data_IF_753073075840
#
_entry.id   IF_753073075840
#
_cell.length_a   1.000
_cell.length_b   1.000
_cell.length_c   1.000
_cell.angle_alpha   90.00
_cell.angle_beta   90.00
_cell.angle_gamma   90.00
#
_symmetry.space_group_name_H-M   'P 1'
#
loop_
_entity.id
_entity.type
_entity.pdbx_description
1 polymer ?
#
# COMPACT_ATOMS: atom_id res chain seq x y z
N UNK A 1 -13.65 13.91 11.92
CA UNK A 1 -12.33 14.47 11.77
C UNK A 1 -11.50 13.25 11.87
N UNK A 2 -10.90 12.89 10.14
CA UNK A 2 -10.37 12.29 9.82
C UNK A 2 -9.00 11.75 10.77
N UNK A 3 -9.27 10.43 11.20
CA UNK A 3 -8.14 9.83 11.73
C UNK A 3 -6.48 10.24 11.48
N UNK A 4 -5.80 10.15 12.73
CA UNK A 4 -4.27 10.32 12.54
C UNK A 4 -3.49 9.42 12.07
N UNK A 5 -3.91 8.10 12.18
CA UNK A 5 -3.50 7.47 11.79
C UNK A 5 -4.31 6.33 11.07
N UNK A 6 -4.36 5.97 9.68
CA UNK A 6 -5.17 4.99 8.90
C UNK A 6 -4.36 3.63 8.72
N UNK A 7 -4.76 2.93 8.87
CA UNK A 7 -4.29 1.39 8.63
C UNK A 7 -4.76 1.31 7.39
N UNK A 8 -3.94 0.82 6.24
CA UNK A 8 -3.74 0.54 4.81
C UNK A 8 -3.93 -0.90 4.68
N UNK A 9 -5.20 -1.81 3.78
CA UNK A 9 -4.66 -2.90 3.39
C UNK A 9 -3.89 -3.17 1.74
N UNK A 10 -2.99 -2.97 1.55
CA UNK A 10 -2.05 -3.08 0.30
C UNK A 10 -1.92 -4.40 -0.78
N UNK A 11 -2.20 -3.88 -1.89
CA UNK A 11 -1.65 -4.61 -2.77
C UNK A 11 -0.69 -5.53 -3.00
N UNK A 12 -0.45 -6.91 -2.72
CA UNK A 12 0.93 -7.98 -3.69
C UNK A 12 0.84 -7.69 -5.20
N UNK A 13 1.83 -8.18 -5.64
CA UNK A 13 1.64 -8.79 -7.16
C UNK A 13 2.16 -10.25 -6.97
N UNK A 14 1.51 -11.20 -7.71
CA UNK A 14 1.98 -12.46 -8.40
C UNK A 14 2.96 -13.26 -8.82
N UNK A 15 4.21 -12.79 -8.31
CA UNK A 15 5.54 -12.51 -9.14
C UNK A 15 6.51 -12.67 -8.04
N UNK A 16 7.58 -13.34 -7.95
CA UNK A 16 8.97 -13.69 -7.25
C UNK A 16 8.91 -14.39 -6.38
N UNK A 17 8.84 -13.83 -5.02
CA UNK A 17 9.09 -15.70 -3.67
C UNK A 17 7.25 -16.20 -3.52
N UNK A 18 7.50 -17.36 -3.36
CA UNK A 18 6.22 -18.29 -3.02
C UNK A 18 6.14 -18.49 -1.10
N UNK A 19 4.96 -18.25 -0.65
CA UNK A 19 4.84 -18.56 0.68
C UNK A 19 5.11 -17.66 1.40
N UNK A 20 5.30 -18.26 2.44
CA UNK A 20 6.27 -18.19 4.21
C UNK A 20 7.79 -17.35 3.79
N UNK A 21 8.11 -18.14 2.87
CA UNK A 21 9.67 -17.47 2.16
C UNK A 21 9.88 -15.78 1.68
N UNK A 22 8.69 -15.57 1.46
CA UNK A 22 8.32 -14.01 1.13
C UNK A 22 8.13 -12.79 2.24
N UNK A 23 8.92 -12.18 2.40
CA UNK A 23 8.66 -11.09 3.79
C UNK A 23 7.31 -9.93 3.01
N UNK A 24 7.14 -9.93 2.07
CA UNK A 24 6.14 -9.37 1.77
C UNK A 24 4.46 -10.55 1.70
N UNK A 25 4.68 -11.64 2.13
CA UNK A 25 3.37 -12.64 2.32
C UNK A 25 3.79 -12.54 4.35
N UNK A 26 4.90 -12.82 4.84
CA UNK A 26 4.74 -12.07 6.18
C UNK A 26 3.79 -11.31 6.52
N UNK A 27 4.33 -9.63 5.77
CA UNK A 27 4.16 -8.60 6.21
C UNK A 27 2.31 -8.60 5.90
N UNK A 28 2.14 -9.39 4.42
CA UNK A 28 0.36 -9.40 4.12
C UNK A 28 -0.06 -10.28 5.01
N UNK A 29 0.52 -11.24 5.52
CA UNK A 29 -0.61 -12.46 6.63
C UNK A 29 -0.45 -11.60 8.29
N UNK A 30 0.20 -10.61 8.46
CA UNK A 30 0.39 -9.62 9.85
C UNK A 30 -0.81 -8.33 9.72
N UNK A 31 -0.90 -7.87 8.49
CA UNK A 31 -2.05 -7.02 8.22
C UNK A 31 -3.29 -7.77 9.01
N UNK A 32 -4.13 -7.24 9.28
CA UNK A 32 -5.42 -7.01 10.26
C UNK A 32 -6.37 -7.26 9.06
N UNK A 33 -7.39 -8.35 8.90
CA UNK A 33 -8.43 -8.92 7.43
C UNK A 33 -7.88 -9.52 6.44
N UNK A 34 -6.62 -9.47 6.35
CA UNK A 34 -5.86 -10.62 5.91
C UNK A 34 -6.10 -12.21 6.20
N UNK A 35 -6.02 -13.37 5.16
CA UNK A 35 -6.25 -14.24 5.18
C UNK A 35 -4.70 -14.69 5.81
N UNK A 36 -4.64 -16.48 6.24
CA UNK A 36 -3.53 -17.02 6.29
C UNK A 36 -2.32 -16.73 5.02
N UNK A 37 -1.41 -16.69 4.96
CA UNK A 37 -0.54 -17.11 3.97
C UNK A 37 -1.13 -18.20 3.15
N UNK A 38 -0.83 -18.07 1.59
CA UNK A 38 -0.53 -19.41 0.85
C UNK A 38 0.41 -19.93 0.47
N UNK A 39 0.78 -21.01 0.48
CA UNK A 39 2.26 -21.04 0.04
C UNK A 39 2.37 -21.26 -1.19
N UNK A 40 1.28 -21.38 -1.67
CA UNK A 40 1.25 -21.59 -3.37
C UNK A 40 1.15 -20.41 -4.19
N UNK A 41 0.56 -19.08 -3.64
CA UNK A 41 0.89 -17.93 -3.93
C UNK A 41 2.33 -17.61 -3.87
N UNK A 42 2.83 -16.64 -5.54
CA UNK A 42 3.94 -15.73 -5.37
C UNK A 42 3.80 -14.39 -4.59
N UNK A 43 4.49 -13.68 -3.95
CA UNK A 43 4.31 -12.77 -3.47
C UNK A 43 5.24 -11.88 -3.25
N UNK A 44 5.61 -10.51 -4.26
CA UNK A 44 6.83 -10.04 -5.27
C UNK A 44 6.92 -8.55 -4.57
N UNK A 45 6.31 -8.07 -4.33
CA UNK A 45 6.28 -6.52 -4.16
C UNK A 45 4.57 -5.93 -3.41
N UNK A 46 4.62 -5.00 -2.09
CA UNK A 46 3.57 -4.45 -1.89
C UNK A 46 3.96 -3.31 -2.15
N UNK A 47 3.06 -2.61 -2.51
CA UNK A 47 2.71 -1.43 -2.99
C UNK A 47 1.82 -0.77 -1.67
N UNK A 48 1.97 0.59 -1.38
CA UNK A 48 1.64 0.97 -0.65
C UNK A 48 1.35 2.49 -1.30
N UNK A 49 0.13 2.86 -1.56
CA UNK A 49 -0.16 4.48 -1.73
C UNK A 49 -1.44 3.89 -2.80
N UNK A 50 -1.47 4.83 -3.61
CA UNK A 50 -2.86 5.65 -4.29
C UNK A 50 -3.02 5.08 -5.33
N UNK A 51 -1.95 4.44 -6.31
CA UNK A 51 -1.79 3.46 -7.73
C UNK A 51 -2.73 3.07 -8.19
N UNK A 52 -3.68 2.91 -9.54
CA UNK A 52 -4.21 2.43 -9.98
C UNK A 52 -4.84 1.21 -10.40
N UNK A 53 -2.91 0.53 -10.36
CA UNK A 53 -2.83 -0.63 -10.97
C UNK A 53 -2.64 -1.37 -9.70
N UNK A 54 -2.55 -0.87 -8.26
CA UNK A 54 -2.70 -2.14 -7.19
C UNK A 54 -3.27 -0.95 -5.98
N UNK A 55 -4.23 -0.64 -5.94
CA UNK A 55 -5.19 0.10 -5.04
C UNK A 55 -4.61 -0.50 -3.60
N UNK A 56 -4.58 0.69 -2.30
CA UNK A 56 -4.27 0.58 -1.56
C UNK A 56 -5.98 0.51 -0.38
N UNK A 57 -6.42 0.28 0.27
CA UNK A 57 -7.75 0.16 0.56
C UNK A 57 -7.56 0.64 2.61
N UNK A 58 -8.41 1.22 2.65
CA UNK A 58 -8.58 1.53 4.22
C UNK A 58 -9.53 0.18 4.97
N UNK A 59 -8.44 0.27 5.80
CA UNK A 59 -8.73 -1.03 6.96
C UNK A 59 -9.77 -0.96 7.46
N UNK A 60 -10.25 0.24 7.91
CA UNK A 60 -11.48 0.77 8.81
C UNK A 60 -12.92 0.21 7.85
N UNK A 61 -12.88 1.55 6.50
CA UNK A 61 -14.14 1.42 5.88
C UNK A 61 -14.09 0.53 4.86
N UNK A 62 -13.00 0.18 4.09
CA UNK A 62 -12.75 -0.65 2.86
C UNK A 62 -12.66 0.10 1.83
N UNK A 63 -12.99 1.65 1.66
CA UNK A 63 -12.64 2.30 1.20
C UNK A 63 -11.45 2.46 0.15
N UNK A 64 -10.68 3.11 -1.11
CA UNK A 64 -9.97 3.46 -2.34
C UNK A 64 -9.48 4.39 -1.05
N UNK A 65 -7.78 4.13 -0.77
CA UNK A 65 -6.75 5.16 -0.76
C UNK A 65 -7.32 6.19 -1.25
N UNK A 66 -6.99 6.45 -2.77
CA UNK A 66 -7.39 7.56 -3.54
C UNK A 66 -9.14 8.48 -3.07
N UNK A 67 -9.58 7.93 -3.33
CA UNK A 67 -11.04 8.56 -2.90
C UNK A 67 -10.86 9.26 -1.79
N UNK A 68 -10.40 8.40 -0.75
CA UNK A 68 -10.21 9.12 0.51
C UNK A 68 -9.61 10.36 1.01
N UNK A 69 -8.55 10.50 0.37
CA UNK A 69 -7.33 11.57 0.35
C UNK A 69 -8.07 12.51 -0.29
N UNK A 70 -9.12 12.48 -1.32
CA UNK A 70 -9.82 13.53 -2.15
C UNK A 70 -10.97 13.86 -1.43
N UNK A 71 -11.38 12.92 -0.46
CA UNK A 71 -11.94 13.74 0.60
C UNK A 71 -11.58 14.65 1.77
N UNK A 72 -9.99 13.70 1.83
CA UNK A 72 -9.47 14.16 2.99
C UNK A 72 -8.00 14.69 2.65
N UNK A 73 -8.18 16.40 2.08
CA UNK A 73 -6.44 16.09 1.13
C UNK A 73 -6.01 17.32 2.52
N UNK A 74 -6.90 17.26 3.45
CA UNK A 74 -5.76 17.67 4.78
C UNK A 74 -4.64 16.74 5.28
N UNK A 75 -4.81 15.71 5.01
CA UNK A 75 -3.83 14.17 5.32
C UNK A 75 -2.63 14.41 4.37
N UNK A 76 -2.53 15.10 2.80
CA UNK A 76 -1.50 15.10 2.41
C UNK A 76 -0.73 16.11 2.57
N UNK A 77 -1.68 16.75 3.08
CA UNK A 77 -1.17 18.65 3.31
C UNK A 77 -1.00 19.39 1.85
N UNK A 78 -1.09 20.85 2.36
CA UNK A 78 -1.64 21.75 1.51
C UNK A 78 -0.57 21.86 0.53
N UNK A 79 0.54 21.92 0.90
CA UNK A 79 1.95 22.13 -0.10
C UNK A 79 2.04 20.84 -1.39
N UNK A 80 1.68 19.42 -0.42
CA UNK A 80 1.67 18.66 -1.48
C UNK A 80 0.46 18.28 -2.66
N UNK A 81 -0.66 18.78 -2.03
CA UNK A 81 -1.73 18.85 -2.70
C UNK A 81 -1.52 19.96 -3.88
N UNK A 82 -0.98 20.86 -3.58
CA UNK A 82 -1.01 22.34 -4.66
C UNK A 82 0.12 21.53 -5.68
N UNK A 83 0.94 20.78 -5.15
CA UNK A 83 2.21 20.73 -6.14
C UNK A 83 1.96 19.36 -7.05
N UNK A 84 0.89 18.22 -6.48
CA UNK A 84 0.79 16.89 -6.89
C UNK A 84 -0.82 16.58 -7.14
N UNK A 85 -1.45 17.34 -6.28
CA UNK A 85 -3.11 17.22 -6.25
C UNK A 85 -3.44 15.96 -5.53
N UNK A 86 -4.39 15.32 -4.83
CA UNK A 86 -5.00 14.68 -4.50
C UNK A 86 -4.58 13.11 -4.61
N UNK A 87 -3.25 13.37 -4.67
CA UNK A 87 -2.79 11.71 -4.68
C UNK A 87 -1.13 11.68 -4.42
N UNK A 88 -0.40 10.60 -4.08
CA UNK A 88 0.75 10.91 -3.17
C UNK A 88 1.67 11.11 -4.26
N UNK A 89 2.95 11.70 -3.93
CA UNK A 89 3.97 12.00 -5.31
C UNK A 89 4.94 10.95 -4.67
N UNK A 90 4.58 9.67 -4.05
CA UNK A 90 6.00 8.77 -3.60
C UNK A 90 5.12 7.20 -3.85
N UNK A 91 5.55 6.55 -4.09
CA UNK A 91 5.46 4.71 -4.27
C UNK A 91 6.50 3.92 -3.05
N UNK A 92 6.15 4.39 -2.11
CA UNK A 92 6.42 3.36 -1.01
C UNK A 92 6.33 1.70 -1.22
N UNK A 93 7.35 1.16 -1.90
CA UNK A 93 7.44 -0.56 -2.29
C UNK A 93 8.00 -0.96 -1.61
N UNK A 94 7.82 -2.57 -0.91
CA UNK A 94 8.17 -3.77 -0.32
C UNK A 94 8.69 -4.39 -0.76
N UNK A 95 9.43 -5.03 -1.26
CA UNK A 95 9.72 -5.87 -2.26
C UNK A 95 10.66 -7.43 -1.56
N UNK A 96 10.13 -8.52 -2.33
CA UNK A 96 10.03 -9.92 -1.34
C UNK A 96 11.66 -10.46 -1.79
N UNK A 97 12.49 -9.93 -3.34
CA UNK A 97 13.44 -10.00 -3.60
C UNK A 97 14.90 -9.58 -2.70
N UNK A 98 14.70 -8.16 -2.35
CA UNK A 98 15.44 -7.62 -1.62
C UNK A 98 14.79 -7.39 0.04
N UNK A 99 15.23 -7.68 1.52
CA UNK A 99 14.54 -7.24 2.73
C UNK A 99 14.80 -5.94 2.40
N UNK A 100 14.63 -5.13 1.74
CA UNK A 100 14.47 -3.09 1.40
C UNK A 100 12.90 -2.70 1.13
N UNK A 101 13.21 -1.85 1.68
CA UNK A 101 11.94 -0.63 1.17
C UNK A 101 12.71 0.56 0.00
N UNK A 102 11.92 0.06 -1.09
CA UNK A 102 12.54 1.73 -2.39
C UNK A 102 11.06 2.50 -2.02
N UNK A 103 11.99 3.42 -1.88
CA UNK A 103 10.60 4.77 -2.13
C UNK A 103 10.77 5.39 -3.68
N UNK A 104 9.85 5.16 -4.88
CA UNK A 104 10.17 5.59 -5.88
C UNK A 104 9.62 6.75 -6.21
N UNK A 105 9.76 7.97 -6.72
CA UNK A 105 8.69 9.14 -6.88
C UNK A 105 7.95 9.26 -7.98
N UNK A 106 6.81 9.31 -7.70
CA UNK A 106 5.97 9.37 -8.45
C UNK A 106 6.26 10.20 -10.34
N UNK A 107 6.34 10.24 -11.06
CA UNK A 107 6.51 10.58 -12.02
C UNK A 107 5.64 11.38 -13.21
#
# INVERSE_FOLDING_TARGET
MADAVVQLRCGNDDWGKKGKESMVAQLWSKTPKNGPIDDSKHYSEMWMGTYPSNPSHLLSTGEHLGDYLKKHPELVGKSVHDRWGAEIPFLPKASAKYKNYSVWPCR
#
